data_IF_074962484793
#
_entry.id   IF_074962484793
#
_cell.length_a   1.000
_cell.length_b   1.000
_cell.length_c   1.000
_cell.angle_alpha   90.00
_cell.angle_beta   90.00
_cell.angle_gamma   90.00
#
_symmetry.space_group_name_H-M   'P 1'
#
loop_
_entity.id
_entity.type
_entity.pdbx_description
1 polymer ?
#
# COMPACT_ATOMS: atom_id res chain seq x y z
N UNK A 1 -2.74 7.24 -6.76
CA UNK A 1 -2.24 6.40 -6.64
C UNK A 1 -2.46 5.10 -7.68
N UNK A 2 -3.86 5.04 -8.47
CA UNK A 2 -3.36 4.03 -9.46
C UNK A 2 -3.11 4.68 -11.04
N UNK A 3 -3.17 6.38 -10.96
CA UNK A 3 -2.84 6.78 -12.21
C UNK A 3 -1.53 6.73 -12.16
N UNK A 4 -0.89 6.73 -10.93
CA UNK A 4 0.71 6.83 -10.68
C UNK A 4 1.30 5.27 -11.11
N UNK A 5 0.46 4.03 -10.58
CA UNK A 5 0.81 2.79 -11.09
C UNK A 5 0.51 2.68 -12.40
N UNK A 6 -0.37 3.59 -13.43
CA UNK A 6 -0.58 2.94 -15.06
C UNK A 6 0.53 3.27 -14.99
N UNK A 7 0.87 5.11 -15.30
CA UNK A 7 2.00 5.81 -15.90
C UNK A 7 3.42 5.39 -15.38
N UNK A 8 3.68 4.78 -14.47
CA UNK A 8 5.45 4.19 -13.88
C UNK A 8 5.31 3.20 -13.73
N UNK A 9 4.65 1.85 -14.14
CA UNK A 9 4.19 0.32 -13.76
C UNK A 9 5.82 -0.53 -14.66
N UNK A 10 5.77 -0.10 -15.43
CA UNK A 10 7.21 -0.50 -16.17
C UNK A 10 8.55 0.07 -15.40
N UNK A 11 8.39 0.90 -14.76
CA UNK A 11 9.55 1.16 -13.20
C UNK A 11 9.16 0.31 -12.55
N UNK A 12 8.44 -0.98 -12.26
CA UNK A 12 8.43 -1.68 -10.98
C UNK A 12 9.54 -3.23 -11.25
N UNK A 13 10.20 -3.42 -10.42
CA UNK A 13 11.04 -4.54 -10.94
C UNK A 13 10.53 -6.12 -10.85
N UNK A 14 11.07 -6.88 -11.80
CA UNK A 14 9.75 -8.19 -11.84
C UNK A 14 10.71 -8.65 -10.13
N UNK A 15 9.91 -10.20 -10.02
CA UNK A 15 8.50 -10.23 -10.54
C UNK A 15 7.34 -9.20 -10.36
N UNK A 16 7.59 -8.47 -9.66
CA UNK A 16 6.30 -7.29 -9.16
C UNK A 16 5.36 -6.58 -10.61
N UNK A 17 6.46 -6.42 -11.67
CA UNK A 17 5.66 -5.43 -12.35
C UNK A 17 4.16 -6.43 -12.81
N UNK A 18 3.29 -5.32 -12.60
CA UNK A 18 1.99 -5.19 -13.10
C UNK A 18 1.68 -5.21 -15.12
N UNK A 19 0.83 -5.98 -15.41
CA UNK A 19 0.76 -5.57 -16.68
C UNK A 19 -0.66 -4.69 -16.65
N UNK A 20 -0.48 -4.10 -18.46
CA UNK A 20 -1.04 -3.30 -18.72
C UNK A 20 -2.69 -3.10 -18.17
N UNK A 21 -3.19 -4.31 -17.97
CA UNK A 21 -4.66 -4.62 -18.09
C UNK A 21 -4.37 -5.46 -16.88
N UNK A 22 -4.41 -5.19 -15.50
CA UNK A 22 -4.89 -5.56 -14.92
C UNK A 22 -6.33 -4.83 -13.84
N UNK A 23 -7.37 -5.44 -13.44
CA UNK A 23 -8.27 -5.48 -12.73
C UNK A 23 -8.33 -5.25 -11.38
N UNK A 24 -8.74 -4.17 -10.46
CA UNK A 24 -9.52 -3.54 -9.18
C UNK A 24 -10.50 -4.42 -8.47
N UNK A 25 -9.50 -4.78 -7.34
CA UNK A 25 -10.57 -5.85 -7.00
C UNK A 25 -11.06 -5.18 -5.33
N UNK A 26 -11.81 -6.07 -4.93
CA UNK A 26 -12.35 -5.36 -3.48
C UNK A 26 -12.25 -7.06 -2.79
N UNK A 27 -11.34 -8.10 -2.21
CA UNK A 27 -11.54 -8.95 -1.83
C UNK A 27 -12.41 -9.21 -0.55
N UNK A 28 -13.47 -9.65 -0.56
CA UNK A 28 -14.33 -10.38 0.48
C UNK A 28 -13.59 -11.19 1.44
N UNK A 29 -14.21 -11.58 2.85
CA UNK A 29 -13.50 -12.80 3.34
C UNK A 29 -13.57 -14.32 2.76
N UNK A 30 -14.56 -14.31 1.90
CA UNK A 30 -14.83 -15.63 1.23
C UNK A 30 -13.44 -15.86 0.22
N UNK A 31 -13.10 -15.02 -0.18
CA UNK A 31 -11.82 -15.31 -1.51
C UNK A 31 -10.60 -15.30 -0.77
N UNK A 32 -10.73 -14.60 0.98
CA UNK A 32 -9.38 -14.98 1.44
C UNK A 32 -9.17 -16.26 1.40
N UNK A 33 -10.83 -16.65 1.96
CA UNK A 33 -10.35 -18.51 2.64
C UNK A 33 -10.38 -19.54 1.41
N UNK A 34 -10.76 -19.10 0.07
CA UNK A 34 -10.34 -19.93 -0.83
C UNK A 34 -8.71 -20.12 -1.01
N UNK A 35 -8.08 -18.81 -1.62
CA UNK A 35 -6.62 -18.68 -1.38
C UNK A 35 -6.23 -19.37 0.10
N UNK A 36 -6.62 -18.84 1.53
CA UNK A 36 -6.37 -19.82 2.48
C UNK A 36 -6.16 -21.82 2.48
N UNK A 37 -7.48 -22.23 1.61
CA UNK A 37 -7.62 -23.48 1.66
C UNK A 37 -6.66 -24.16 0.50
N UNK A 38 -6.63 -23.23 -0.85
CA UNK A 38 -5.51 -23.36 -1.53
C UNK A 38 -3.90 -23.68 -0.87
N UNK A 39 -3.31 -22.78 -0.27
CA UNK A 39 -2.50 -22.70 0.50
C UNK A 39 -2.07 -23.38 1.76
N UNK A 40 -3.11 -24.48 1.82
CA UNK A 40 -2.95 -25.67 2.70
C UNK A 40 -3.10 -24.61 4.13
N UNK A 41 -3.96 -23.71 4.69
CA UNK A 41 -4.17 -22.75 5.54
C UNK A 41 -5.46 -22.41 6.29
N UNK A 42 -6.36 -23.12 5.89
CA UNK A 42 -7.67 -22.58 6.22
C UNK A 42 -8.43 -22.14 7.33
N UNK A 43 -7.02 -21.91 8.30
CA UNK A 43 -7.65 -21.33 9.49
C UNK A 43 -6.67 -19.65 10.24
N UNK A 44 -6.25 -19.44 8.64
CA UNK A 44 -5.58 -17.94 8.96
C UNK A 44 -6.88 -17.18 9.45
N UNK A 45 -6.15 -15.93 10.23
CA UNK A 45 -7.17 -14.91 10.37
C UNK A 45 -7.33 -14.23 9.01
N UNK A 46 -8.34 -13.99 8.46
CA UNK A 46 -8.36 -13.19 7.14
C UNK A 46 -7.88 -11.50 7.51
N UNK A 47 -8.30 -10.65 8.60
CA UNK A 47 -8.10 -9.46 9.02
C UNK A 47 -6.17 -9.26 9.42
N UNK A 48 -6.09 -10.24 10.05
CA UNK A 48 -4.55 -10.48 10.18
C UNK A 48 -3.88 -10.76 8.73
N UNK A 49 -4.20 -11.16 7.72
CA UNK A 49 -3.63 -11.41 6.68
C UNK A 49 -3.56 -10.27 5.51
N UNK A 50 -4.50 -9.40 5.73
CA UNK A 50 -5.60 -8.16 5.12
C UNK A 50 -4.21 -7.25 5.66
N UNK A 51 -4.15 -7.07 7.02
CA UNK A 51 -3.01 -6.20 7.61
C UNK A 51 -1.73 -6.44 7.06
N UNK A 52 -1.40 -7.42 7.10
CA UNK A 52 -0.05 -8.36 6.16
C UNK A 52 0.22 -7.79 5.17
N UNK A 53 -0.54 -7.87 4.12
CA UNK A 53 -0.92 -7.50 2.55
C UNK A 53 -0.37 -5.99 2.92
N UNK A 54 -1.56 -5.49 3.06
CA UNK A 54 -1.57 -3.88 3.23
C UNK A 54 0.29 -2.97 4.12
N UNK A 55 0.90 -3.62 4.74
CA UNK A 55 1.82 -3.21 5.65
C UNK A 55 3.48 -4.11 5.15
N UNK A 56 3.47 -5.04 4.26
CA UNK A 56 4.16 -5.60 3.72
C UNK A 56 5.19 -4.43 2.60
N UNK A 57 6.54 -4.37 2.94
CA UNK A 57 7.08 -3.56 1.70
C UNK A 57 7.56 -4.52 0.99
N UNK A 58 7.67 -4.10 -0.46
CA UNK A 58 8.37 -4.65 -1.54
C UNK A 58 10.30 -4.27 -1.75
N UNK A 59 10.51 -5.84 -1.97
CA UNK A 59 10.30 -6.51 -2.50
C UNK A 59 9.97 -7.72 -1.26
N UNK A 60 9.45 -8.55 -1.08
CA UNK A 60 8.80 -9.22 0.30
C UNK A 60 10.17 -10.44 0.23
N UNK A 61 11.20 -10.88 -0.16
CA UNK A 61 11.95 -11.64 -0.22
C UNK A 61 12.77 -11.02 0.49
N UNK A 62 13.35 -9.65 0.81
CA UNK A 62 14.12 -8.66 1.43
C UNK A 62 13.87 -8.50 2.62
N UNK A 63 12.18 -8.47 3.09
CA UNK A 63 11.84 -8.11 4.33
C UNK A 63 12.27 -9.16 5.83
N UNK A 64 12.44 -8.86 6.66
CA UNK A 64 13.09 -9.08 7.95
C UNK A 64 11.39 -9.74 8.95
N UNK A 65 10.75 -11.18 8.00
CA UNK A 65 10.22 -11.52 8.34
C UNK A 65 10.32 -13.10 8.33
N UNK A 66 9.39 -13.93 9.80
CA UNK A 66 9.93 -15.56 9.34
C UNK A 66 9.36 -15.99 8.09
N UNK A 67 10.25 -17.10 7.75
CA UNK A 67 10.18 -17.45 6.57
C UNK A 67 8.94 -17.92 6.08
N UNK A 68 7.84 -18.71 7.07
CA UNK A 68 6.82 -19.26 6.45
C UNK A 68 5.81 -17.73 6.11
N UNK A 69 6.09 -17.08 6.87
CA UNK A 69 5.11 -15.50 6.66
C UNK A 69 5.42 -15.27 5.92
N UNK A 70 6.72 -14.94 5.55
CA UNK A 70 7.58 -14.54 3.79
C UNK A 70 6.85 -15.04 2.31
N UNK A 71 6.64 -16.30 2.22
CA UNK A 71 6.43 -17.41 1.77
C UNK A 71 4.99 -17.70 1.61
N UNK A 72 3.85 -17.46 2.05
CA UNK A 72 2.84 -17.30 2.78
C UNK A 72 2.10 -15.92 1.27
N UNK A 73 2.70 -14.95 1.98
CA UNK A 73 3.01 -13.19 1.99
C UNK A 73 2.87 -13.38 -0.25
N UNK A 74 4.00 -14.08 -0.28
CA UNK A 74 4.72 -14.06 -1.77
C UNK A 74 3.74 -15.22 -2.75
N UNK A 75 3.36 -16.24 -1.51
CA UNK A 75 2.12 -17.02 -2.65
C UNK A 75 0.85 -16.44 -2.73
N UNK A 76 0.07 -15.08 -2.12
CA UNK A 76 -0.78 -14.57 -1.95
C UNK A 76 -0.38 -13.68 -3.62
N UNK A 77 0.99 -12.97 -3.48
CA UNK A 77 1.37 -12.35 -4.47
C UNK A 77 0.78 -13.34 -6.08
N UNK A 78 1.80 -14.44 -6.10
CA UNK A 78 1.95 -14.99 -7.51
C UNK A 78 0.13 -15.60 -7.80
N UNK A 79 -0.58 -16.22 -6.54
CA UNK A 79 -2.13 -15.93 -6.98
C UNK A 79 -2.86 -15.22 -7.47
N UNK A 80 -2.46 -13.64 -7.08
CA UNK A 80 -3.32 -12.96 -8.01
C UNK A 80 -3.14 -12.63 -9.56
N UNK A 81 -1.59 -12.97 -9.63
CA UNK A 81 -1.27 -12.47 -10.66
C UNK A 81 -1.16 -13.92 -11.78
N UNK A 82 -1.73 -15.07 -11.62
CA UNK A 82 -1.56 -15.97 -12.40
C UNK A 82 -2.75 -16.72 -11.99
N UNK A 83 -3.81 -16.74 -11.28
CA UNK A 83 -4.45 -17.63 -11.31
C UNK A 83 -5.74 -17.14 -11.46
N UNK A 84 -5.74 -16.23 -12.66
CA UNK A 84 -7.14 -15.45 -13.03
C UNK A 84 -6.64 -15.07 -14.36
N UNK A 85 -7.73 -15.30 -15.47
CA UNK A 85 -7.75 -14.21 -16.46
C UNK A 85 -7.16 -13.27 -16.66
N UNK A 86 -7.30 -12.35 -16.05
CA UNK A 86 -6.29 -11.02 -15.52
C UNK A 86 -5.41 -10.48 -14.40
N UNK A 87 -4.90 -10.14 -14.07
CA UNK A 87 -4.00 -9.94 -12.76
C UNK A 87 -5.09 -9.19 -11.89
N UNK A 88 -5.55 -9.29 -10.81
CA UNK A 88 -6.22 -8.64 -10.24
C UNK A 88 -5.40 -8.36 -8.95
N UNK A 89 -5.75 -6.79 -8.72
CA UNK A 89 -4.94 -6.09 -8.12
C UNK A 89 -5.80 -5.34 -6.58
N UNK A 90 -5.43 -5.57 -5.50
CA UNK A 90 -5.97 -4.43 -4.48
C UNK A 90 -5.61 -3.34 -3.83
N UNK A 91 -6.38 -2.23 -3.69
CA UNK A 91 -5.71 -1.09 -3.25
C UNK A 91 -4.43 -1.21 -2.43
N UNK A 92 -4.73 -2.24 -1.61
CA UNK A 92 -3.46 -2.25 -0.31
C UNK A 92 -2.24 -3.16 -1.67
N UNK A 93 -2.09 -3.74 -2.66
CA UNK A 93 -1.04 -4.32 -3.57
C UNK A 93 -0.85 -2.85 -4.12
N UNK A 94 -1.98 -2.31 -4.61
CA UNK A 94 -1.65 -0.78 -5.56
C UNK A 94 -0.76 -0.24 -4.37
N UNK A 95 -1.06 0.30 -3.50
CA UNK A 95 -0.24 1.05 -2.62
C UNK A 95 1.13 0.78 -2.62
N UNK A 96 1.37 -0.52 -2.19
CA UNK A 96 2.95 -1.23 -2.21
C UNK A 96 3.40 -1.16 -3.66
N UNK A 97 2.67 -1.23 -4.34
CA UNK A 97 3.70 -0.91 -5.84
C UNK A 97 3.95 0.36 -6.20
N UNK A 98 3.16 1.51 -5.79
CA UNK A 98 3.68 2.64 -5.97
C UNK A 98 4.80 2.95 -5.35
N UNK A 99 4.59 2.48 -4.01
CA UNK A 99 5.52 2.96 -2.97
C UNK A 99 7.09 2.34 -3.60
N UNK A 100 6.92 1.17 -3.96
CA UNK A 100 8.33 0.73 -4.52
C UNK A 100 8.60 1.22 -5.53
N UNK A 101 7.78 1.58 -6.45
CA UNK A 101 8.07 2.41 -7.55
C UNK A 101 9.43 3.78 -7.15
N UNK A 102 8.32 4.20 -5.63
CA UNK A 102 9.47 5.48 -5.79
C UNK A 102 10.67 5.13 -4.85
N UNK A 103 10.46 4.22 -3.87
CA UNK A 103 11.98 3.46 -3.34
C UNK A 103 13.01 3.16 -4.43
N UNK A 104 12.76 2.71 -5.13
CA UNK A 104 13.77 2.03 -6.29
C UNK A 104 14.17 3.38 -7.25
N UNK A 105 13.19 3.80 -7.53
CA UNK A 105 13.11 5.00 -8.83
C UNK A 105 13.85 6.49 -8.02
N UNK A 106 14.87 6.87 -7.63
CA UNK A 106 14.91 8.07 -7.21
C UNK A 106 14.61 8.99 -7.57
N UNK A 107 14.78 9.15 -9.16
CA UNK A 107 14.56 10.36 -10.12
C UNK A 107 13.42 10.66 -10.56
N UNK A 108 11.97 9.42 -10.12
CA UNK A 108 10.34 9.53 -10.35
C UNK A 108 10.20 10.11 -8.72
N UNK A 109 10.29 9.71 -7.68
CA UNK A 109 9.99 10.62 -6.86
C UNK A 109 10.32 11.98 -6.62
N UNK A 110 11.80 12.41 -6.85
CA UNK A 110 12.19 13.78 -6.91
C UNK A 110 11.35 14.56 -8.01
N UNK A 111 11.00 13.99 -9.37
CA UNK A 111 10.00 14.72 -10.12
C UNK A 111 9.05 15.08 -9.77
N UNK A 112 8.80 13.60 -9.06
CA UNK A 112 6.96 14.20 -8.03
C UNK A 112 7.03 15.29 -7.01
N UNK A 113 8.18 15.02 -5.88
CA UNK A 113 8.10 16.79 -5.20
C UNK A 113 8.28 17.44 -5.86
N UNK A 114 9.61 17.59 -6.77
CA UNK A 114 9.22 19.21 -7.76
C UNK A 114 8.03 19.18 -8.62
N UNK A 115 7.04 18.42 -8.61
CA UNK A 115 5.35 18.47 -9.70
C UNK A 115 4.81 19.11 -8.73
N UNK A 116 4.65 19.14 -7.10
CA UNK A 116 3.91 19.49 -5.98
C UNK A 116 4.52 20.45 -5.10
N UNK A 117 4.27 21.72 -5.10
CA UNK A 117 4.63 22.76 -4.11
C UNK A 117 4.13 22.65 -2.55
N UNK A 118 2.78 22.18 -2.80
CA UNK A 118 1.41 22.07 -1.83
C UNK A 118 0.83 20.82 -2.15
N UNK A 119 0.46 19.87 -0.94
CA UNK A 119 -0.33 19.00 -1.31
C UNK A 119 -1.30 19.35 0.43
N UNK A 120 -2.60 19.13 -0.15
CA UNK A 120 -3.57 19.08 0.63
C UNK A 120 -4.00 17.65 1.04
N UNK A 121 -4.41 17.18 1.99
CA UNK A 121 -4.35 15.45 2.42
C UNK A 121 -5.62 15.79 3.23
N UNK A 122 -7.06 15.47 2.59
CA UNK A 122 -8.60 15.55 2.65
C UNK A 122 -9.05 14.16 3.78
N UNK A 123 -9.64 14.46 4.62
CA UNK A 123 -10.02 13.04 5.21
C UNK A 123 -9.43 12.64 6.28
N UNK A 124 -7.59 13.13 6.37
CA UNK A 124 -6.63 12.57 7.17
C UNK A 124 -6.69 11.60 8.15
N UNK A 125 -7.97 11.48 9.33
CA UNK A 125 -8.32 10.88 10.22
C UNK A 125 -8.74 9.50 9.70
N UNK A 126 -8.87 9.32 8.02
CA UNK A 126 -9.36 8.05 8.19
C UNK A 126 -8.56 7.13 7.14
N UNK A 127 -6.80 8.12 7.19
CA UNK A 127 -6.13 7.17 6.73
C UNK A 127 -5.15 6.50 7.01
N UNK A 128 -4.97 4.95 6.68
CA UNK A 128 -4.71 4.03 7.21
C UNK A 128 -2.54 3.91 6.96
N UNK A 129 -2.15 2.93 7.95
CA UNK A 129 -0.78 3.34 7.60
C UNK A 129 -0.07 3.02 6.38
N UNK A 130 -0.87 2.17 5.75
CA UNK A 130 -0.31 1.74 4.16
C UNK A 130 0.06 3.05 3.29
N UNK A 131 -1.18 4.49 3.61
CA UNK A 131 -1.43 5.06 3.20
C UNK A 131 -0.08 6.41 3.51
N UNK A 132 -0.16 6.72 4.74
CA UNK A 132 0.34 7.12 5.56
C UNK A 132 2.23 7.16 4.97
N UNK A 133 2.47 6.04 4.95
CA UNK A 133 3.83 5.45 4.90
C UNK A 133 4.37 5.21 3.50
N UNK A 134 2.77 5.63 2.16
CA UNK A 134 3.33 6.29 0.87
C UNK A 134 3.32 7.61 1.21
N UNK A 135 3.16 8.83 1.88
CA UNK A 135 3.19 9.86 1.99
C UNK A 135 3.92 10.52 2.26
N UNK A 136 4.94 9.46 3.34
CA UNK A 136 6.34 9.58 4.28
C UNK A 136 7.39 9.51 2.55
N UNK A 137 7.34 8.09 2.30
CA UNK A 137 7.87 8.29 1.05
C UNK A 137 8.28 8.90 0.25
N UNK A 138 6.91 9.67 -0.07
CA UNK A 138 7.01 11.13 -1.47
C UNK A 138 7.21 12.40 -0.70
N UNK A 139 7.04 12.47 0.59
CA UNK A 139 7.24 13.87 0.69
C UNK A 139 8.19 14.14 1.79
N UNK A 140 8.76 13.21 2.94
CA UNK A 140 9.32 13.52 4.04
C UNK A 140 10.71 13.62 3.92
N UNK A 141 11.64 14.25 4.28
CA UNK A 141 12.31 15.51 3.88
C UNK A 141 12.37 16.42 2.28
N UNK A 142 11.16 17.02 1.85
CA UNK A 142 11.16 17.29 0.90
C UNK A 142 10.65 18.61 0.85
N UNK A 143 10.52 19.83 0.07
CA UNK A 143 10.10 21.10 0.06
C UNK A 143 8.93 21.34 0.08
N UNK A 144 8.41 20.18 -0.51
CA UNK A 144 6.62 20.17 -0.53
C UNK A 144 6.37 20.84 1.07
N UNK A 145 4.90 21.65 0.64
CA UNK A 145 4.12 22.11 1.79
C UNK A 145 2.72 20.98 2.27
N UNK A 146 3.11 20.21 3.12
CA UNK A 146 1.79 19.23 3.38
C UNK A 146 0.84 19.79 4.27
N UNK A 147 -0.52 19.87 4.14
CA UNK A 147 -1.71 20.46 4.92
C UNK A 147 -2.27 18.80 4.93
N UNK A 148 -2.36 18.81 6.58
CA UNK A 148 -3.55 17.53 6.55
C UNK A 148 -4.73 18.20 7.20
N UNK A 149 -5.95 17.44 6.93
CA UNK A 149 -7.05 18.10 7.38
C UNK A 149 -7.83 17.57 7.47
N UNK A 150 -9.33 17.26 8.58
CA UNK A 150 -9.98 16.13 8.75
C UNK A 150 -10.46 16.39 10.52
N UNK A 151 -11.41 15.62 10.38
CA UNK A 151 -12.16 15.81 12.05
C UNK A 151 -11.81 14.53 12.36
N UNK A 152 -10.97 14.21 13.90
CA UNK A 152 -10.89 12.49 14.59
C UNK A 152 -12.37 12.10 15.32
N UNK A 153 -13.29 12.94 15.08
CA UNK A 153 -14.63 13.20 15.77
C UNK A 153 -15.42 12.28 14.39
N UNK A 154 -15.35 12.38 13.20
CA UNK A 154 -16.03 11.56 12.22
C UNK A 154 -15.18 10.61 11.88
N UNK A 155 -14.29 10.03 12.23
CA UNK A 155 -13.21 8.59 11.90
C UNK A 155 -14.32 8.03 11.60
N UNK A 156 -14.64 7.15 10.71
CA UNK A 156 -15.48 6.09 10.45
C UNK A 156 -14.72 5.38 9.66
N UNK A 157 -13.26 4.97 9.17
CA UNK A 157 -12.71 4.23 8.53
C UNK A 157 -11.81 3.33 9.82
N UNK A 158 -11.73 3.38 10.90
CA UNK A 158 -11.22 2.44 11.84
C UNK A 158 -11.30 0.53 11.87
N UNK A 159 -12.74 0.43 10.94
CA UNK A 159 -12.55 -0.84 10.48
C UNK A 159 -11.95 -1.48 9.22
N UNK A 160 -11.44 -0.29 8.14
CA UNK A 160 -10.49 -0.43 7.43
C UNK A 160 -8.81 0.05 7.73
N UNK A 161 -8.50 -0.05 9.23
CA UNK A 161 -7.13 -0.08 9.96
C UNK A 161 -6.59 1.45 9.60
N UNK A 162 -7.97 2.63 9.47
CA UNK A 162 -7.66 3.74 9.54
C UNK A 162 -6.13 4.22 10.76
N UNK A 163 -5.67 5.34 11.20
CA UNK A 163 -4.39 5.33 12.06
C UNK A 163 -5.33 5.78 13.54
N UNK A 164 -5.06 5.22 14.63
CA UNK A 164 -5.54 5.74 16.00
C UNK A 164 -5.30 7.12 16.15
N UNK A 165 -3.98 7.79 15.77
CA UNK A 165 -3.30 8.95 15.95
C UNK A 165 -3.31 9.76 15.09
N UNK A 166 -3.78 9.55 13.68
CA UNK A 166 -3.51 10.09 12.44
C UNK A 166 -2.57 11.08 12.55
N UNK A 167 -3.70 12.48 13.24
CA UNK A 167 -2.80 14.07 12.96
C UNK A 167 -1.23 13.89 13.80
N UNK A 168 -1.20 13.52 15.16
CA UNK A 168 -0.24 13.57 15.95
C UNK A 168 0.93 12.64 15.07
N UNK A 169 0.71 11.63 14.75
CA UNK A 169 1.64 10.95 13.75
C UNK A 169 2.16 11.87 12.30
N UNK A 170 1.62 12.54 11.86
CA UNK A 170 1.92 13.56 10.96
C UNK A 170 2.35 14.85 11.29
N UNK A 171 1.85 15.11 12.59
CA UNK A 171 3.03 16.19 13.21
C UNK A 171 4.19 15.99 13.90
N UNK A 172 4.42 14.61 14.12
CA UNK A 172 5.82 14.36 14.65
C UNK A 172 6.51 13.80 13.42
N UNK A 173 6.29 13.46 12.41
CA UNK A 173 6.60 13.21 11.25
C UNK A 173 7.19 14.12 9.95
N UNK A 174 6.18 15.21 10.14
CA UNK A 174 6.52 16.34 9.32
C UNK A 174 6.82 17.53 10.02
N UNK A 175 7.17 18.07 11.40
CA UNK A 175 7.30 18.81 12.16
C UNK A 175 6.19 19.89 11.83
N UNK A 176 4.84 19.02 11.73
CA UNK A 176 3.62 20.14 11.16
C UNK A 176 3.45 20.68 12.91
N UNK A 177 2.64 22.54 12.48
CA UNK A 177 2.08 23.06 13.32
C UNK A 177 0.47 22.82 13.42
#
# INVERSE_FOLDING_TARGET
TKQMLDRFRMAVPAPYMPPANYRIVFPVKGDYQDFFRSAGRPNTDHKRFEAAIANVSLPIEEQDLKEAVRLFLRAYWEHQYENFAEVLLTFPMINRLVKYILEVNPEINQALRLSYGAVFLDEFQDTTLAQFSLIRTCFEGAGTRLTAVGDDKQKIMGWAGAMDRAFDVFTETFDAR
#
